data_IF_093756163435
#
_entry.id   IF_093756163435
#
_cell.length_a   1.000
_cell.length_b   1.000
_cell.length_c   1.000
_cell.angle_alpha   90.00
_cell.angle_beta   90.00
_cell.angle_gamma   90.00
#
_symmetry.space_group_name_H-M   'P 1'
#
loop_
_entity.id
_entity.type
_entity.pdbx_description
1 polymer ?
#
# COMPACT_ATOMS: atom_id res chain seq x y z
N UNK A 1 -2.31 -8.32 32.74
CA UNK A 1 -1.11 -8.26 31.58
C UNK A 1 -0.23 -8.00 32.40
N UNK A 2 0.74 -8.45 32.61
CA UNK A 2 1.90 -8.89 33.14
C UNK A 2 3.02 -8.39 32.20
N UNK A 3 3.57 -7.07 31.47
CA UNK A 3 4.44 -6.58 31.28
C UNK A 3 5.63 -6.59 31.87
N UNK A 4 6.93 -6.94 31.62
CA UNK A 4 7.91 -6.70 31.97
C UNK A 4 8.42 -5.43 31.74
N UNK A 5 9.40 -5.05 33.03
CA UNK A 5 10.17 -3.39 32.24
C UNK A 5 10.86 -3.41 31.30
N UNK A 6 10.46 -2.68 30.67
CA UNK A 6 11.00 -2.54 28.98
C UNK A 6 10.58 -2.70 27.93
N UNK A 7 9.75 -3.52 27.94
CA UNK A 7 8.80 -4.19 27.33
C UNK A 7 8.15 -3.56 25.87
N UNK A 8 7.92 -2.38 26.22
CA UNK A 8 7.53 -0.94 25.60
C UNK A 8 8.28 -0.82 24.22
N UNK A 9 9.87 -0.69 25.13
CA UNK A 9 10.51 -0.53 24.07
C UNK A 9 11.01 -1.00 22.76
N UNK A 10 11.06 -0.19 21.29
CA UNK A 10 11.37 -0.74 19.96
C UNK A 10 12.11 -1.83 20.00
N UNK A 11 13.92 -1.51 21.00
CA UNK A 11 14.92 -2.59 20.65
C UNK A 11 14.07 -3.67 21.16
N UNK A 12 13.12 -3.88 22.37
CA UNK A 12 13.07 -5.37 22.88
C UNK A 12 11.69 -5.64 22.49
N UNK A 13 11.28 -5.37 21.20
CA UNK A 13 10.20 -5.58 20.44
C UNK A 13 11.07 -6.62 18.93
N UNK A 14 10.22 -7.76 18.62
CA UNK A 14 10.31 -8.34 17.23
C UNK A 14 10.38 -7.31 16.25
N UNK A 15 10.81 -7.58 15.22
CA UNK A 15 10.65 -6.47 13.86
C UNK A 15 9.22 -6.63 13.67
N UNK A 16 8.81 -5.72 13.81
CA UNK A 16 6.98 -5.82 13.15
C UNK A 16 7.34 -5.45 11.44
N UNK A 17 6.19 -6.32 11.17
CA UNK A 17 5.78 -6.18 9.76
C UNK A 17 4.73 -5.05 9.47
N UNK A 18 4.96 -4.12 8.47
CA UNK A 18 4.00 -3.12 8.80
C UNK A 18 3.56 -3.49 7.21
N UNK A 19 1.88 -2.99 6.91
CA UNK A 19 1.31 -3.53 5.97
C UNK A 19 0.72 -2.16 5.44
N UNK A 20 0.76 -1.37 4.47
CA UNK A 20 0.70 -0.31 3.79
C UNK A 20 -0.87 -0.42 2.95
N UNK A 21 -1.89 0.01 2.83
CA UNK A 21 -3.26 -0.31 2.61
C UNK A 21 -3.84 1.48 1.68
N UNK A 22 -2.98 1.58 1.28
CA UNK A 22 -3.42 3.50 0.55
C UNK A 22 -4.18 3.44 -0.44
N UNK A 23 -4.96 2.66 -1.00
CA UNK A 23 -5.63 2.34 -1.93
C UNK A 23 -7.29 2.20 -1.67
N UNK A 24 -7.52 2.31 -0.24
CA UNK A 24 -8.93 1.55 -0.01
C UNK A 24 -9.89 1.75 -1.19
N UNK A 25 -10.85 1.09 -1.96
CA UNK A 25 -11.26 1.01 -2.94
C UNK A 25 -12.59 1.71 -1.98
N UNK A 26 -13.05 1.60 -0.49
CA UNK A 26 -13.89 2.41 -0.26
C UNK A 26 -14.06 3.85 -0.24
N UNK A 27 -13.44 4.12 -0.39
CA UNK A 27 -13.48 5.86 -0.91
C UNK A 27 -13.26 6.35 -2.16
N UNK A 28 -13.50 7.38 -2.42
CA UNK A 28 -13.78 8.11 -4.07
C UNK A 28 -13.07 9.30 -3.76
N UNK A 29 -12.21 9.86 -4.60
CA UNK A 29 -10.80 11.06 -4.79
C UNK A 29 -11.59 12.18 -4.03
N UNK A 30 -13.27 12.51 -4.48
CA UNK A 30 -13.47 13.69 -4.00
C UNK A 30 -13.97 13.65 -2.64
N UNK A 31 -13.67 12.00 -1.21
CA UNK A 31 -13.55 12.37 -0.37
C UNK A 31 -11.81 12.94 0.45
N UNK A 32 -11.61 12.60 -0.29
CA UNK A 32 -10.20 12.61 -0.24
C UNK A 32 -8.96 13.92 -1.53
N UNK A 33 -9.41 14.56 -2.11
CA UNK A 33 -8.77 14.95 -3.42
C UNK A 33 -7.23 15.13 -3.59
N UNK A 34 -6.57 14.78 -2.46
CA UNK A 34 -4.95 14.86 -2.79
C UNK A 34 -4.45 13.81 -2.09
N UNK A 35 -5.30 13.10 -1.49
CA UNK A 35 -4.30 11.78 -0.86
C UNK A 35 -4.55 10.82 -1.24
N UNK A 36 -5.85 10.41 -2.48
CA UNK A 36 -6.03 8.65 -3.00
C UNK A 36 -5.42 9.35 -4.95
N UNK A 37 -4.53 7.98 -5.36
CA UNK A 37 -3.85 8.12 -5.92
C UNK A 37 -4.87 7.54 -7.74
N UNK A 38 -4.98 7.99 -8.44
CA UNK A 38 -5.79 7.41 -9.45
C UNK A 38 -5.00 7.03 -10.47
N UNK A 39 -4.08 7.96 -11.19
CA UNK A 39 -3.49 6.89 -12.32
C UNK A 39 -2.20 6.32 -11.89
N UNK A 40 -2.12 5.33 -13.33
CA UNK A 40 -1.08 4.14 -12.84
C UNK A 40 0.04 4.77 -11.94
N UNK A 41 0.91 6.34 -12.55
CA UNK A 41 2.07 6.58 -11.92
C UNK A 41 1.67 7.11 -10.43
N UNK A 42 0.74 7.81 -10.66
CA UNK A 42 0.58 8.02 -9.09
C UNK A 42 0.36 6.61 -7.78
N UNK A 43 -0.67 5.87 -8.15
CA UNK A 43 -0.57 4.21 -7.50
C UNK A 43 0.86 4.01 -7.43
N UNK A 44 1.86 3.81 -8.27
CA UNK A 44 3.37 3.08 -8.41
C UNK A 44 4.03 3.95 -7.02
N UNK A 45 3.64 5.11 -7.64
CA UNK A 45 4.85 6.47 -6.86
C UNK A 45 3.79 6.14 -5.44
N UNK A 46 2.85 6.13 -4.60
CA UNK A 46 2.25 6.17 -3.85
C UNK A 46 2.83 4.57 -3.14
N UNK A 47 2.91 3.74 -3.58
CA UNK A 47 3.80 2.70 -3.08
C UNK A 47 5.34 2.73 -2.78
N UNK A 48 6.12 3.15 -3.69
CA UNK A 48 7.75 4.04 -3.68
C UNK A 48 7.14 4.58 -2.09
N UNK A 49 6.77 5.41 -2.06
CA UNK A 49 6.01 6.63 -0.63
C UNK A 49 6.22 5.52 0.66
N UNK A 50 5.02 4.29 0.35
CA UNK A 50 4.61 3.63 1.48
C UNK A 50 6.05 2.85 1.74
N UNK A 51 7.00 2.32 0.74
CA UNK A 51 8.12 1.38 1.07
C UNK A 51 9.36 2.23 1.98
N UNK A 52 9.30 3.67 1.09
CA UNK A 52 10.49 4.44 2.13
C UNK A 52 10.14 5.01 3.49
N UNK A 53 8.74 4.83 3.67
CA UNK A 53 8.62 5.03 5.17
C UNK A 53 8.75 3.97 5.86
N UNK A 54 8.81 3.02 5.53
CA UNK A 54 9.30 1.65 6.45
C UNK A 54 8.06 0.06 6.33
N UNK A 55 7.38 0.88 5.17
CA UNK A 55 6.41 -0.74 4.97
C UNK A 55 7.01 -1.55 4.63
N UNK A 56 6.74 -3.10 4.64
CA UNK A 56 7.15 -4.12 3.82
C UNK A 56 6.20 -4.87 2.69
N UNK A 57 4.92 -4.34 3.49
CA UNK A 57 4.32 -5.21 2.68
C UNK A 57 2.77 -3.97 1.78
N UNK A 58 2.79 -3.87 0.94
CA UNK A 58 1.82 -3.07 -0.06
C UNK A 58 0.70 -3.97 -0.26
N UNK A 59 -0.82 -3.70 0.33
CA UNK A 59 -2.02 -4.29 -0.07
C UNK A 59 -2.80 -3.47 -1.19
N UNK A 60 -2.58 -3.77 -2.03
CA UNK A 60 -2.68 -3.15 -3.48
C UNK A 60 -4.45 -3.29 -4.00
N UNK A 61 -4.99 -2.20 -4.53
CA UNK A 61 -6.46 -2.40 -5.56
C UNK A 61 -5.72 -1.47 -6.58
N UNK A 62 -6.64 -1.61 -7.27
CA UNK A 62 -6.15 -0.45 -8.87
C UNK A 62 -7.81 0.64 -8.83
N UNK A 63 -7.55 1.74 -9.79
CA UNK A 63 -8.61 2.42 -9.88
C UNK A 63 -8.63 2.94 -11.36
N UNK A 64 -9.60 2.99 -11.84
CA UNK A 64 -10.46 3.59 -13.12
C UNK A 64 -10.06 4.83 -12.79
N UNK A 65 -10.13 5.84 -14.54
CA UNK A 65 -9.56 6.85 -14.70
C UNK A 65 -10.65 7.88 -14.16
N UNK A 66 -12.13 7.31 -13.65
CA UNK A 66 -13.27 8.34 -13.19
C UNK A 66 -13.05 7.95 -11.59
N UNK A 67 -11.71 7.06 -10.73
CA UNK A 67 -11.27 7.51 -10.00
C UNK A 67 -12.13 6.30 -8.56
N UNK A 68 -12.82 5.35 -9.80
CA UNK A 68 -13.79 4.12 -8.84
C UNK A 68 -12.49 3.39 -8.89
N UNK A 69 -13.05 2.00 -8.12
CA UNK A 69 -12.39 0.45 -7.70
C UNK A 69 -12.40 -0.02 -8.80
N UNK A 70 -11.04 -0.70 -9.49
CA UNK A 70 -10.83 -1.60 -10.43
C UNK A 70 -11.18 -3.18 -10.21
N UNK A 71 -11.86 -3.72 -11.35
CA UNK A 71 -11.13 -5.59 -10.87
C UNK A 71 -10.63 -5.71 -12.07
N UNK A 72 -9.50 -5.08 -12.77
CA UNK A 72 -9.41 -5.33 -14.13
C UNK A 72 -7.86 -5.76 -13.92
N UNK A 73 -7.70 -7.11 -14.50
CA UNK A 73 -6.27 -8.04 -14.08
C UNK A 73 -5.48 -7.72 -14.44
N UNK A 74 -5.71 -6.71 -15.89
CA UNK A 74 -4.65 -6.30 -16.72
C UNK A 74 -3.95 -5.18 -16.19
N UNK A 75 -4.87 -4.37 -15.25
CA UNK A 75 -4.82 -2.86 -14.49
C UNK A 75 -3.31 -3.52 -13.15
N UNK A 76 -3.92 -4.67 -12.00
CA UNK A 76 -3.03 -4.90 -11.26
C UNK A 76 -2.08 -5.42 -11.99
N UNK A 77 -1.78 -6.47 -13.29
CA UNK A 77 -0.18 -6.67 -13.53
C UNK A 77 0.62 -5.42 -14.03
N UNK A 78 -0.42 -4.46 -14.42
CA UNK A 78 0.53 -3.15 -14.80
C UNK A 78 1.24 -2.14 -13.28
N UNK A 79 0.20 -2.56 -12.12
CA UNK A 79 0.61 -1.64 -11.09
C UNK A 79 1.78 -2.41 -10.23
N UNK A 80 1.70 -3.99 -10.69
CA UNK A 80 2.57 -5.00 -9.78
C UNK A 80 3.94 -4.63 -10.67
N UNK A 81 3.63 -4.91 -12.25
CA UNK A 81 4.82 -4.26 -12.76
C UNK A 81 5.89 -2.93 -12.63
N UNK A 82 4.92 -2.17 -12.60
CA UNK A 82 5.66 -1.30 -12.02
C UNK A 82 5.90 -1.23 -10.59
N UNK A 83 5.75 -1.32 -9.42
CA UNK A 83 5.96 -1.52 -8.48
C UNK A 83 6.98 -2.50 -8.14
N UNK A 84 7.32 -3.65 -9.11
CA UNK A 84 8.19 -4.35 -8.67
C UNK A 84 9.72 -4.08 -9.53
N UNK A 85 9.47 -2.80 -10.45
CA UNK A 85 10.26 -2.41 -10.93
C UNK A 85 11.39 -0.99 -10.37
N UNK A 86 10.46 -0.69 -8.98
CA UNK A 86 10.71 0.26 -8.25
C UNK A 86 11.25 0.31 -6.79
N UNK A 87 10.49 -0.45 -6.17
CA UNK A 87 10.99 -1.66 -5.23
C UNK A 87 11.01 -3.11 -5.28
N UNK A 88 11.64 -3.60 -5.44
CA UNK A 88 11.58 -4.99 -5.86
C UNK A 88 11.43 -6.06 -4.69
N UNK A 89 11.73 -5.55 -3.69
CA UNK A 89 11.86 -6.30 -2.13
C UNK A 89 10.28 -5.83 -1.70
N UNK A 90 9.46 -5.30 -2.05
CA UNK A 90 8.34 -5.01 -1.80
C UNK A 90 7.34 -6.14 -1.53
N UNK A 91 6.83 -6.56 -0.66
CA UNK A 91 6.03 -7.80 -0.89
C UNK A 91 4.88 -7.56 -1.12
N UNK A 92 4.23 -8.19 -2.14
CA UNK A 92 2.47 -7.61 -2.83
C UNK A 92 1.43 -8.64 -2.26
N UNK A 93 0.47 -7.67 -1.46
CA UNK A 93 -0.70 -8.39 -1.43
C UNK A 93 -2.17 -7.76 -2.63
N UNK A 94 -2.51 -8.44 -3.10
CA UNK A 94 -3.83 -7.87 -3.82
C UNK A 94 -5.09 -8.65 -3.15
N UNK A 95 -5.27 -6.88 -3.17
CA UNK A 95 -6.75 -7.31 -2.72
C UNK A 95 -7.98 -8.02 -3.52
N UNK A 96 -8.68 -8.36 -3.09
CA UNK A 96 -10.15 -9.34 -3.81
C UNK A 96 -11.60 -8.24 -3.98
N UNK A 97 -12.02 -7.05 -2.71
CA UNK A 97 -13.39 -6.86 -2.91
C UNK A 97 -13.65 -5.54 -4.32
#
# INVERSE_FOLDING_TARGET
>A
MNFLDGHLYPENQQPLIITAAPYAPGWIPSDFPEDIPVTMEEQIQKAVDCYEAGATVLHLHVREADGKGSKRLSMFNELIAGVRARVPEMVIQVGGS
#
